data_IF_735635880092
#
_entry.id   IF_735635880092
#
_cell.length_a   1.000
_cell.length_b   1.000
_cell.length_c   1.000
_cell.angle_alpha   90.00
_cell.angle_beta   90.00
_cell.angle_gamma   90.00
#
_symmetry.space_group_name_H-M   'P 1'
#
loop_
_entity.id
_entity.type
_entity.pdbx_description
1 polymer ?
#
# COMPACT_ATOMS: atom_id res chain seq x y z
N UNK A 1 4.10 -86.15 -25.11
CA UNK A 1 3.22 -85.07 -25.31
C UNK A 1 3.75 -83.97 -23.89
N UNK A 2 4.04 -83.19 -24.17
CA UNK A 2 4.57 -81.37 -23.81
C UNK A 2 3.64 -80.49 -23.58
N UNK A 3 2.37 -80.25 -22.65
CA UNK A 3 1.78 -79.09 -22.55
C UNK A 3 2.36 -78.00 -22.46
N UNK A 4 2.52 -76.70 -23.18
CA UNK A 4 3.52 -75.67 -23.26
C UNK A 4 1.80 -74.57 -22.38
N UNK A 5 2.13 -74.42 -21.11
CA UNK A 5 1.01 -73.49 -20.48
C UNK A 5 1.92 -72.07 -20.49
N UNK A 6 1.19 -71.27 -21.37
CA UNK A 6 1.49 -69.62 -21.82
C UNK A 6 0.62 -68.54 -20.98
N UNK A 7 1.62 -68.24 -19.19
CA UNK A 7 1.44 -67.54 -18.18
C UNK A 7 1.39 -65.88 -19.49
N UNK A 8 0.15 -65.31 -19.63
CA UNK A 8 -0.13 -64.21 -20.01
C UNK A 8 -0.03 -62.81 -18.81
N UNK A 9 1.28 -61.90 -19.00
CA UNK A 9 1.46 -61.27 -17.55
C UNK A 9 0.70 -59.77 -17.92
N UNK A 10 -0.38 -59.23 -17.44
CA UNK A 10 -0.95 -58.40 -17.49
C UNK A 10 0.04 -57.29 -16.52
N UNK A 11 0.39 -56.02 -17.34
CA UNK A 11 1.29 -55.47 -17.07
C UNK A 11 0.19 -53.66 -16.43
N UNK A 12 -0.77 -53.53 -15.69
CA UNK A 12 -1.22 -52.60 -15.19
C UNK A 12 -0.45 -51.50 -15.18
N UNK A 13 0.02 -50.66 -15.75
CA UNK A 13 0.00 -49.58 -15.98
C UNK A 13 -0.52 -48.16 -15.22
N UNK A 14 0.01 -47.75 -13.99
CA UNK A 14 -0.64 -47.18 -13.37
C UNK A 14 -0.39 -45.63 -13.82
N UNK A 15 -1.06 -44.92 -14.13
CA UNK A 15 -1.10 -43.18 -15.03
C UNK A 15 -1.16 -42.43 -13.85
N UNK A 16 -0.28 -42.10 -13.20
CA UNK A 16 -0.24 -41.17 -11.99
C UNK A 16 -0.94 -39.49 -12.94
N UNK A 17 -2.14 -39.15 -12.58
CA UNK A 17 -2.50 -37.81 -13.00
C UNK A 17 -1.61 -36.67 -11.81
N UNK A 18 -0.48 -36.19 -12.61
CA UNK A 18 -0.58 -34.78 -11.90
C UNK A 18 -1.28 -33.62 -12.19
N UNK A 19 -2.32 -33.21 -11.29
CA UNK A 19 -2.98 -32.39 -11.31
C UNK A 19 -1.98 -30.80 -10.70
N UNK A 20 -1.23 -30.47 -12.15
CA UNK A 20 -1.17 -29.27 -11.26
C UNK A 20 -2.04 -28.27 -11.11
N UNK A 21 -1.85 -27.84 -9.66
CA UNK A 21 -2.92 -26.73 -9.50
C UNK A 21 -2.28 -25.72 -9.69
N UNK A 22 -3.06 -24.70 -10.58
CA UNK A 22 -2.11 -23.41 -10.97
C UNK A 22 -2.67 -22.32 -10.13
N UNK A 23 -1.69 -21.44 -9.65
CA UNK A 23 -1.80 -20.23 -8.41
C UNK A 23 -3.09 -19.92 -8.71
N UNK A 24 -4.25 -19.94 -7.96
CA UNK A 24 -4.90 -18.21 -8.63
C UNK A 24 -4.34 -17.30 -8.29
N UNK A 25 -4.67 -16.46 -9.46
CA UNK A 25 -3.93 -15.04 -9.47
C UNK A 25 -4.54 -14.27 -8.67
N UNK A 26 -4.95 -14.27 -7.71
CA UNK A 26 -5.37 -12.76 -6.55
C UNK A 26 -5.29 -11.63 -7.20
N UNK A 27 -6.44 -11.30 -7.56
CA UNK A 27 -6.53 -10.09 -8.34
C UNK A 27 -6.26 -8.85 -7.22
N UNK A 28 -5.28 -8.06 -7.83
CA UNK A 28 -4.79 -7.37 -7.19
C UNK A 28 -5.63 -6.09 -6.69
N UNK A 29 -5.61 -5.78 -5.41
CA UNK A 29 -6.68 -4.96 -4.37
C UNK A 29 -6.42 -3.46 -4.74
N UNK A 30 -5.54 -3.39 -6.09
CA UNK A 30 -5.08 -1.82 -6.28
C UNK A 30 -6.43 -0.54 -6.37
N UNK A 31 -6.41 0.33 -5.81
CA UNK A 31 -7.19 1.64 -5.61
C UNK A 31 -6.95 2.84 -6.19
N UNK A 32 -7.04 3.94 -6.73
CA UNK A 32 -7.08 4.89 -7.05
C UNK A 32 -8.15 6.12 -6.78
N UNK A 33 -7.70 6.71 -5.98
CA UNK A 33 -8.70 8.26 -4.63
C UNK A 33 -8.07 9.50 -5.73
N UNK A 34 -9.47 9.89 -6.29
CA UNK A 34 -8.70 11.40 -6.68
C UNK A 34 -9.53 12.60 -5.55
N UNK A 35 -8.02 13.55 -5.38
CA UNK A 35 -8.40 14.53 -4.02
C UNK A 35 -9.34 15.93 -4.93
N UNK A 36 -9.58 16.15 -3.66
CA UNK A 36 -10.37 17.41 -3.99
C UNK A 36 -9.24 18.68 -5.04
N UNK A 37 -8.60 18.77 -5.18
CA UNK A 37 -7.76 19.39 -6.17
C UNK A 37 -7.65 19.04 -7.25
N UNK A 38 -8.14 17.97 -7.50
CA UNK A 38 -7.51 16.70 -8.65
C UNK A 38 -6.60 15.85 -8.97
N UNK A 39 -5.62 15.97 -7.71
CA UNK A 39 -4.54 14.95 -7.33
C UNK A 39 -5.08 13.65 -7.42
N UNK A 40 -4.28 12.67 -7.48
CA UNK A 40 -4.65 11.35 -7.39
C UNK A 40 -3.75 10.68 -6.53
N UNK A 41 -3.85 10.00 -5.51
CA UNK A 41 -2.94 8.42 -4.78
C UNK A 41 -3.71 7.43 -5.00
N UNK A 42 -2.65 6.21 -5.96
CA UNK A 42 -2.95 5.21 -5.97
C UNK A 42 -2.11 4.28 -5.20
N UNK A 43 -2.78 2.93 -4.11
CA UNK A 43 -2.10 2.36 -3.73
C UNK A 43 -2.19 0.90 -4.42
N UNK A 44 -0.93 0.02 -4.24
CA UNK A 44 -1.01 -0.88 -5.28
C UNK A 44 -1.60 -2.17 -4.24
N UNK A 45 -2.11 -2.60 -3.41
CA UNK A 45 -2.97 -2.97 -2.59
C UNK A 45 -3.63 -2.24 -1.80
N UNK A 46 -5.08 -2.85 -1.50
CA UNK A 46 -5.80 -2.32 -0.37
C UNK A 46 -6.27 -2.97 0.89
N UNK A 47 -6.48 -4.58 0.24
CA UNK A 47 -6.39 -5.54 1.30
C UNK A 47 -5.31 -5.67 1.61
N UNK A 48 -4.52 -6.36 2.58
CA UNK A 48 -3.23 -6.53 3.14
C UNK A 48 -2.88 -7.15 4.24
N UNK A 49 -1.40 -7.63 4.82
CA UNK A 49 -1.30 -8.33 5.75
C UNK A 49 -0.71 -7.49 6.78
N UNK A 50 -0.50 -7.54 8.33
CA UNK A 50 0.03 -6.59 8.58
C UNK A 50 1.68 -6.94 8.51
N UNK A 51 2.17 -5.56 8.50
CA UNK A 51 3.78 -5.11 8.19
C UNK A 51 3.63 -5.01 6.40
N UNK A 52 2.67 -5.24 5.64
CA UNK A 52 2.85 -5.10 4.02
C UNK A 52 3.27 -4.08 3.79
N UNK A 53 4.08 -4.02 2.96
CA UNK A 53 5.00 -3.04 2.37
C UNK A 53 4.00 -2.48 1.08
N UNK A 54 3.16 -1.38 0.93
CA UNK A 54 2.45 -1.15 -0.66
C UNK A 54 3.38 -0.04 -1.01
N UNK A 55 3.30 -0.26 -2.45
CA UNK A 55 3.78 1.11 -3.27
C UNK A 55 2.28 2.04 -3.63
N UNK A 56 3.34 3.12 -3.13
CA UNK A 56 2.00 4.63 -3.42
C UNK A 56 2.91 5.30 -4.80
N UNK A 57 1.40 5.78 -5.46
CA UNK A 57 1.98 6.57 -6.34
C UNK A 57 1.10 7.99 -6.14
N UNK A 58 1.83 9.17 -6.35
CA UNK A 58 0.89 10.32 -6.88
C UNK A 58 0.80 11.29 -7.62
N UNK A 59 0.01 11.60 -8.43
CA UNK A 59 -0.26 12.54 -9.67
C UNK A 59 -0.87 13.74 -9.38
N UNK A 60 -0.46 14.54 -10.22
CA UNK A 60 -1.05 16.13 -10.07
C UNK A 60 -1.11 17.15 -8.93
N UNK A 61 -0.24 16.56 -7.40
CA UNK A 61 -0.35 17.33 -6.69
C UNK A 61 0.25 19.03 -6.82
N UNK A 62 -0.02 19.36 -6.40
CA UNK A 62 0.68 21.06 -6.56
C UNK A 62 1.94 20.88 -5.39
N UNK A 63 3.15 21.37 -6.35
CA UNK A 63 4.22 21.46 -5.95
C UNK A 63 4.80 22.91 -5.07
N UNK A 64 3.82 23.19 -4.85
CA UNK A 64 4.37 24.51 -3.94
C UNK A 64 3.70 24.35 -2.55
N UNK A 65 3.11 23.44 -1.91
CA UNK A 65 2.76 22.42 -0.67
C UNK A 65 2.81 21.03 -0.42
N UNK A 66 3.73 21.37 0.27
CA UNK A 66 4.24 19.72 1.04
C UNK A 66 3.06 19.09 1.36
N UNK A 67 3.24 17.74 1.28
CA UNK A 67 2.41 16.67 1.87
C UNK A 67 3.43 15.24 2.34
N UNK A 68 2.92 14.76 3.70
CA UNK A 68 2.85 14.01 4.28
C UNK A 68 2.17 12.82 4.03
N UNK A 69 2.95 12.00 2.83
CA UNK A 69 2.30 10.27 2.86
C UNK A 69 2.57 9.66 3.79
N UNK A 70 1.56 9.12 4.28
CA UNK A 70 1.61 7.88 5.97
C UNK A 70 0.49 7.38 5.74
N UNK A 71 0.49 6.14 6.57
CA UNK A 71 -0.57 5.16 7.16
C UNK A 71 -1.16 5.64 8.22
N UNK A 72 -2.54 6.32 8.44
CA UNK A 72 -2.88 6.79 9.58
C UNK A 72 -4.83 6.26 9.88
N UNK A 73 -5.47 6.67 10.69
CA UNK A 73 -6.54 6.73 11.78
C UNK A 73 -7.23 7.66 10.43
N UNK A 74 -8.46 7.12 10.26
CA UNK A 74 -9.23 7.97 9.36
C UNK A 74 -10.67 8.56 10.23
N UNK A 75 -10.57 10.01 10.47
CA UNK A 75 -11.22 10.52 11.22
C UNK A 75 -12.85 11.14 10.46
N UNK A 76 -13.37 11.89 11.31
CA UNK A 76 -14.59 12.04 10.25
C UNK A 76 -14.36 13.35 9.12
N UNK A 77 -15.05 13.75 8.52
CA UNK A 77 -15.25 14.04 6.74
C UNK A 77 -14.38 15.42 7.14
N UNK A 78 -13.96 16.12 6.98
CA UNK A 78 -12.94 17.35 6.80
C UNK A 78 -11.87 17.29 8.34
N UNK A 79 -11.99 16.31 8.86
CA UNK A 79 -10.79 16.54 9.98
C UNK A 79 -9.53 15.70 9.42
N UNK A 80 -8.38 16.22 9.65
CA UNK A 80 -7.19 15.66 9.80
C UNK A 80 -6.74 14.21 9.80
N UNK A 81 -6.91 13.90 9.02
CA UNK A 81 -6.29 11.62 9.25
C UNK A 81 -5.27 12.14 10.47
N UNK A 82 -5.63 10.88 11.11
CA UNK A 82 -4.86 11.01 12.53
C UNK A 82 -5.23 10.39 13.68
N UNK A 83 -4.28 9.35 14.63
CA UNK A 83 -2.90 9.19 14.24
C UNK A 83 -2.44 8.85 13.63
N UNK A 84 -1.30 9.06 12.76
CA UNK A 84 -0.10 8.21 11.72
C UNK A 84 1.03 7.36 12.77
N UNK A 85 1.24 6.41 11.45
CA UNK A 85 2.72 5.82 12.37
C UNK A 85 3.48 7.16 12.32
N UNK A 86 4.58 6.83 13.36
CA UNK A 86 5.54 8.00 13.55
C UNK A 86 6.52 8.25 13.07
N UNK A 87 7.00 9.61 13.29
CA UNK A 87 8.48 9.41 12.63
C UNK A 87 8.36 9.90 11.01
N UNK A 88 9.82 10.52 11.07
CA UNK A 88 9.91 10.56 9.58
C UNK A 88 10.59 9.66 8.91
N UNK A 89 9.89 8.80 7.54
CA UNK A 89 10.01 7.59 6.64
C UNK A 89 11.25 7.70 5.40
N UNK A 90 12.34 7.77 5.45
CA UNK A 90 12.83 8.03 4.57
C UNK A 90 13.36 6.83 3.38
N UNK A 91 13.37 5.96 4.26
CA UNK A 91 13.61 4.86 3.24
C UNK A 91 12.19 3.84 2.80
N UNK A 92 11.08 3.93 3.48
CA UNK A 92 10.01 2.99 2.70
C UNK A 92 10.11 2.19 4.31
N UNK A 93 11.41 1.81 4.81
CA UNK A 93 10.94 0.44 5.76
C UNK A 93 10.41 0.79 7.23
N UNK A 94 9.97 1.58 7.47
CA UNK A 94 9.18 1.98 9.41
C UNK A 94 7.97 2.23 8.82
N UNK A 95 7.16 2.56 9.83
CA UNK A 95 5.58 3.01 9.87
C UNK A 95 5.53 4.62 9.52
N UNK A 96 6.92 5.35 10.09
CA UNK A 96 6.98 6.86 9.46
C UNK A 96 5.91 7.45 8.27
N UNK A 97 5.86 8.53 8.51
CA UNK A 97 5.40 9.30 7.45
C UNK A 97 6.27 9.85 6.35
N UNK A 98 6.54 9.46 4.98
CA UNK A 98 7.11 10.33 4.06
C UNK A 98 6.68 11.54 4.22
N UNK A 99 8.07 12.60 4.10
CA UNK A 99 7.72 13.87 3.90
C UNK A 99 7.80 14.25 2.18
N UNK A 100 7.24 14.68 1.61
CA UNK A 100 7.07 14.94 -0.03
C UNK A 100 7.10 16.48 -0.20
N UNK A 101 7.77 17.10 -0.58
CA UNK A 101 8.09 18.93 -0.95
C UNK A 101 9.24 18.96 -1.79
N UNK A 102 8.93 19.79 -2.70
CA UNK A 102 10.11 20.63 -3.76
C UNK A 102 10.59 21.33 -2.89
N UNK A 103 9.86 22.02 -2.08
CA UNK A 103 10.59 23.67 -1.47
C UNK A 103 10.52 23.80 0.38
N UNK A 104 11.22 22.51 0.94
CA UNK A 104 11.09 22.54 2.08
C UNK A 104 12.48 23.37 2.86
N UNK A 105 11.71 24.09 4.26
CA UNK A 105 12.61 24.51 4.81
C UNK A 105 14.13 24.11 5.38
N UNK A 106 15.09 25.00 5.04
CA UNK A 106 16.34 24.50 5.18
C UNK A 106 16.58 23.13 5.60
N UNK A 107 16.03 23.12 7.18
CA UNK A 107 16.53 21.88 7.93
C UNK A 107 15.84 20.71 7.77
N UNK A 108 14.94 20.68 6.33
CA UNK A 108 14.22 20.10 5.69
C UNK A 108 14.46 19.17 4.36
N UNK A 109 15.82 19.85 3.84
CA UNK A 109 16.12 19.66 2.48
C UNK A 109 16.76 18.08 2.43
N UNK A 110 17.34 17.55 3.39
CA UNK A 110 17.78 16.08 3.92
C UNK A 110 16.69 15.31 3.73
N UNK A 111 15.20 15.75 4.31
CA UNK A 111 14.36 14.66 4.80
C UNK A 111 13.10 14.87 3.91
N UNK A 112 12.77 15.81 3.06
CA UNK A 112 12.00 16.00 1.98
C UNK A 112 12.34 14.74 0.50
N UNK A 113 11.00 14.16 0.43
CA UNK A 113 11.69 13.99 -1.17
C UNK A 113 11.09 14.82 -2.18
N UNK A 114 11.58 15.06 -3.03
CA UNK A 114 10.52 16.20 -4.00
C UNK A 114 9.82 15.70 -4.78
N UNK A 115 8.95 16.24 -5.73
CA UNK A 115 8.53 15.86 -6.76
C UNK A 115 8.63 16.02 -7.96
N UNK A 116 8.01 15.25 -8.75
CA UNK A 116 8.50 14.91 -10.01
C UNK A 116 7.91 16.52 -11.12
N UNK A 117 8.69 16.78 -11.94
CA UNK A 117 8.50 18.11 -12.55
C UNK A 117 6.84 18.14 -13.01
N UNK A 118 5.90 16.87 -12.61
CA UNK A 118 4.39 16.93 -13.30
C UNK A 118 4.23 16.78 -11.94
N UNK A 119 4.63 17.24 -10.67
CA UNK A 119 3.69 17.04 -9.76
C UNK A 119 3.28 15.41 -8.98
N UNK A 120 4.24 14.30 -9.35
CA UNK A 120 4.17 12.94 -9.27
C UNK A 120 5.51 12.77 -8.02
N UNK A 121 5.02 11.47 -7.58
CA UNK A 121 6.20 10.56 -6.62
C UNK A 121 5.24 9.27 -6.70
N UNK A 122 6.26 8.48 -6.32
CA UNK A 122 6.38 7.16 -6.18
C UNK A 122 7.35 6.68 -4.85
N UNK A 123 6.56 5.94 -4.13
CA UNK A 123 6.87 5.76 -3.09
C UNK A 123 6.57 4.37 -1.97
N UNK A 124 6.84 3.77 -0.86
CA UNK A 124 6.37 2.55 -0.45
C UNK A 124 6.30 3.35 1.14
N UNK A 125 5.17 2.13 1.60
CA UNK A 125 4.69 2.56 2.96
C UNK A 125 4.13 1.00 3.54
N UNK A 126 4.74 0.97 4.64
CA UNK A 126 4.32 0.32 5.62
C UNK A 126 3.26 0.32 5.83
N UNK A 127 2.29 -0.74 6.45
CA UNK A 127 0.88 -0.90 6.64
C UNK A 127 0.99 -2.10 7.79
N UNK A 128 0.68 -1.40 9.50
CA UNK A 128 0.66 -2.09 10.23
C UNK A 128 -0.88 -1.88 10.74
N UNK A 129 -1.13 -3.20 11.68
CA UNK A 129 -2.36 -3.67 12.23
C UNK A 129 -2.76 -2.58 13.20
N UNK A 130 -1.52 -1.97 13.81
CA UNK A 130 -1.60 -1.02 14.73
C UNK A 130 -1.00 -0.10 14.42
N UNK A 131 -1.38 1.17 14.99
CA UNK A 131 -1.27 2.43 14.95
C UNK A 131 -1.06 2.93 16.82
N UNK A 132 -0.29 2.89 17.31
CA UNK A 132 -0.04 2.64 18.97
C UNK A 132 -0.92 1.75 19.46
N UNK A 133 -1.90 2.22 19.64
CA UNK A 133 -3.22 1.27 20.63
C UNK A 133 -4.10 1.01 19.96
N UNK A 134 -4.15 1.20 18.62
CA UNK A 134 -5.33 1.39 18.11
C UNK A 134 -5.26 0.51 16.93
N UNK A 135 -6.46 -0.50 16.95
CA UNK A 135 -6.70 -1.50 15.53
C UNK A 135 -6.91 -1.30 14.61
N UNK A 136 -6.66 -0.89 13.56
CA UNK A 136 -6.80 -0.68 12.39
C UNK A 136 -7.62 -1.92 11.64
N UNK A 137 -7.90 -3.09 12.05
CA UNK A 137 -8.39 -4.07 11.92
C UNK A 137 -10.29 -4.10 12.31
N UNK A 138 -10.22 -2.87 13.79
CA UNK A 138 -11.75 -2.21 14.08
C UNK A 138 -12.02 -0.99 13.26
N UNK A 139 -10.99 0.22 13.67
CA UNK A 139 -11.28 1.50 12.73
C UNK A 139 -10.93 1.32 11.63
N UNK A 140 -11.21 2.28 11.21
CA UNK A 140 -10.91 2.88 9.86
C UNK A 140 -10.03 2.93 9.69
N UNK A 141 -8.37 2.49 9.09
CA UNK A 141 -7.37 3.19 8.78
C UNK A 141 -7.20 3.54 7.21
N UNK A 142 -6.34 3.95 6.80
CA UNK A 142 -5.99 4.41 5.09
C UNK A 142 -4.46 5.02 4.79
N UNK A 143 -3.95 4.31 4.21
CA UNK A 143 -3.10 5.53 3.24
C UNK A 143 -3.16 6.99 2.96
N UNK A 144 -2.75 7.47 3.42
CA UNK A 144 -3.25 9.49 3.05
C UNK A 144 -1.95 10.07 2.18
N UNK A 145 -2.49 11.35 1.95
CA UNK A 145 -1.54 12.27 1.77
C UNK A 145 -2.28 13.30 2.35
N UNK A 146 -1.54 14.44 3.19
CA UNK A 146 -2.36 15.09 4.17
C UNK A 146 -1.01 16.14 3.81
N UNK A 147 -1.55 17.44 3.67
CA UNK A 147 -0.48 18.95 3.77
C UNK A 147 0.13 18.58 4.68
N UNK A 148 1.84 19.16 5.04
CA UNK A 148 2.65 19.26 5.79
C UNK A 148 2.73 20.52 6.68
N UNK A 149 3.75 20.15 7.52
CA UNK A 149 3.12 21.45 9.24
C UNK A 149 3.50 23.14 8.52
N UNK A 150 3.84 22.82 7.10
CA UNK A 150 3.95 24.44 6.50
C UNK A 150 2.63 25.48 6.25
N UNK A 151 1.93 24.11 6.30
CA UNK A 151 0.08 24.24 5.96
C UNK A 151 -0.99 23.32 6.41
N UNK A 152 -0.95 23.22 7.56
CA UNK A 152 -1.20 21.91 8.14
C UNK A 152 -2.72 21.84 8.00
N UNK A 153 -3.32 23.21 8.09
CA UNK A 153 -4.66 23.42 8.03
C UNK A 153 -5.38 23.28 6.93
N UNK A 154 -4.52 23.33 5.66
CA UNK A 154 -5.06 22.51 3.99
C UNK A 154 -6.13 21.03 4.17
N UNK A 155 -6.75 21.30 3.74
CA UNK A 155 -7.95 19.60 3.69
C UNK A 155 -7.69 19.57 2.55
N UNK A 156 -7.44 20.42 1.34
CA UNK A 156 -7.39 20.52 -0.12
C UNK A 156 -6.15 19.50 -0.75
N UNK A 157 -4.87 18.55 0.03
CA UNK A 157 -4.04 17.96 -0.09
C UNK A 157 -4.41 16.82 0.55
N UNK A 158 -5.57 16.54 1.41
CA UNK A 158 -6.26 15.35 1.48
C UNK A 158 -6.37 14.49 0.69
N UNK A 159 -5.72 13.09 0.34
CA UNK A 159 -6.25 12.30 -0.84
C UNK A 159 -6.03 10.34 0.62
N UNK A 160 -7.57 9.94 0.94
CA UNK A 160 -7.08 9.24 1.34
C UNK A 160 -7.69 7.90 0.81
N UNK A 161 -7.13 6.90 0.96
CA UNK A 161 -7.36 5.43 0.20
C UNK A 161 -7.22 4.28 1.59
N UNK A 162 -8.70 3.80 1.74
CA UNK A 162 -8.62 3.14 2.81
C UNK A 162 -8.51 1.77 2.45
N UNK A 163 -7.60 1.33 3.91
CA UNK A 163 -7.14 -0.08 3.66
C UNK A 163 -7.93 -0.78 4.62
N UNK A 164 -7.97 -2.45 4.22
CA UNK A 164 -8.41 -3.45 4.97
C UNK A 164 -7.41 -4.64 5.17
N UNK A 165 -7.26 -5.31 6.58
CA UNK A 165 -6.53 -6.28 6.66
C UNK A 165 -7.61 -7.51 6.15
N UNK A 166 -6.59 -8.83 6.05
CA UNK A 166 -7.24 -9.71 5.77
C UNK A 166 -7.27 -10.70 7.30
N UNK A 167 -8.22 -11.48 7.58
CA UNK A 167 -8.58 -12.59 8.22
C UNK A 167 -7.27 -13.34 7.85
#
# INVERSE_FOLDING_TARGET
>A
MFKRSAYFSFLVMLIATISITTPANAKSSKKTVKGPSGQTLTVSATSVRDGQVVSVTGKKYNKKVGVYLAYCVVNAKGEVPSPCGGGVNSSGASDGSIWISSNPPEYGKSLAVPFTKSGGFKQKVRVSRYIGNIDCAVVKCAVVTRADHTDSANRNADVIVPVKFKK
#
